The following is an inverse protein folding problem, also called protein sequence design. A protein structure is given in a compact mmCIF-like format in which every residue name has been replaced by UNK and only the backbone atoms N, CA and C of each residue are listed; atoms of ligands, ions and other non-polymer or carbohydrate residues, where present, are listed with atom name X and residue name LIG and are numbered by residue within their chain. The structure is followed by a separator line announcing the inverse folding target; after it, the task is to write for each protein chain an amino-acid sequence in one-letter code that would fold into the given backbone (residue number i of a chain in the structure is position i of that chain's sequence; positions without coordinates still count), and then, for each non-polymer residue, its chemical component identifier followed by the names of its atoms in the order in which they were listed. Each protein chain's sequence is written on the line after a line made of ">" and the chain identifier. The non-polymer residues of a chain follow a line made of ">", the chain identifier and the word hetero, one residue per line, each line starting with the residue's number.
data_IF_756690214900
#
_entry.id   IF_756690214900
#
_cell.length_a   1.000
_cell.length_b   1.000
_cell.length_c   1.000
_cell.angle_alpha   90.00
_cell.angle_beta   90.00
_cell.angle_gamma   90.00
#
_symmetry.space_group_name_H-M   'P 1'
#
loop_
_entity.id
_entity.type
_entity.pdbx_description
1 polymer ?
#
# COMPACT_ATOMS: atom_id res chain seq x y z
N UNK A 1 12.44 12.97 12.12
CA UNK A 1 12.80 13.37 10.86
C UNK A 1 11.34 12.79 9.66
N UNK A 2 9.80 12.33 10.36
CA UNK A 2 8.88 11.88 9.74
C UNK A 2 8.22 12.03 8.39
N UNK A 3 8.76 11.65 7.03
CA UNK A 3 8.14 12.30 5.86
C UNK A 3 7.16 11.24 5.83
N UNK A 4 5.87 11.80 6.26
CA UNK A 4 4.68 10.59 6.10
C UNK A 4 4.93 10.76 4.34
N UNK A 5 5.31 9.79 3.64
CA UNK A 5 4.91 9.87 2.06
C UNK A 5 4.09 8.88 2.12
N UNK A 6 2.96 9.27 1.05
CA UNK A 6 2.15 8.39 0.80
C UNK A 6 1.94 7.55 -0.70
N UNK A 7 2.34 6.88 -0.72
CA UNK A 7 2.83 5.39 -1.81
C UNK A 7 1.33 5.55 -2.68
N UNK A 8 1.21 6.06 -3.87
CA UNK A 8 0.03 5.68 -4.88
C UNK A 8 0.47 4.18 -5.68
N UNK A 9 -0.83 4.05 -6.11
CA UNK A 9 -0.25 2.38 -7.20
C UNK A 9 0.90 2.43 -7.99
N UNK A 10 1.27 4.37 -8.67
CA UNK A 10 2.54 4.03 -9.44
C UNK A 10 3.66 3.82 -8.38
N UNK A 11 3.54 4.10 -7.36
CA UNK A 11 4.89 3.82 -6.48
C UNK A 11 4.90 2.21 -5.91
N UNK A 12 3.49 1.86 -5.71
CA UNK A 12 3.86 0.57 -5.32
C UNK A 12 4.00 -0.49 -6.19
N UNK A 13 3.16 -0.32 -7.94
CA UNK A 13 3.46 -1.12 -8.93
C UNK A 13 5.35 -1.81 -8.78
N UNK A 14 5.88 -0.68 -8.75
CA UNK A 14 7.58 -1.00 -9.33
C UNK A 14 7.73 -1.28 -7.73
N UNK A 15 7.38 -1.22 -6.34
CA UNK A 15 8.05 -1.32 -5.26
C UNK A 15 7.75 -3.11 -5.16
N UNK A 16 6.59 -3.73 -5.28
CA UNK A 16 6.20 -4.56 -5.13
C UNK A 16 6.57 -5.97 -6.39
N UNK A 17 6.97 -5.46 -7.16
CA UNK A 17 6.85 -5.61 -8.85
C UNK A 17 5.95 -6.21 -9.77
N UNK A 18 4.58 -5.80 -9.23
CA UNK A 18 3.09 -6.66 -9.55
C UNK A 18 2.59 -5.41 -10.03
N UNK A 19 1.56 -5.91 -11.24
CA UNK A 19 0.67 -4.79 -11.31
C UNK A 19 -0.80 -4.47 -10.39
N UNK A 20 -1.10 -3.29 -10.68
CA UNK A 20 -2.25 -2.77 -10.50
C UNK A 20 -3.66 -3.40 -9.63
N UNK A 21 -3.78 -4.41 -10.86
CA UNK A 21 -4.50 -5.33 -10.48
C UNK A 21 -4.41 -6.07 -9.52
N UNK A 22 -3.20 -6.93 -9.17
CA UNK A 22 -2.87 -7.69 -8.06
C UNK A 22 -3.22 -7.15 -6.79
N UNK A 23 -2.04 -5.89 -6.75
CA UNK A 23 -2.33 -4.84 -5.77
C UNK A 23 -3.94 -4.55 -5.68
N UNK A 24 -4.65 -4.61 -6.41
CA UNK A 24 -6.12 -3.99 -6.25
C UNK A 24 -6.65 -5.32 -5.56
N UNK A 25 -6.51 -6.38 -6.04
CA UNK A 25 -7.00 -8.21 -5.74
C UNK A 25 -6.41 -8.37 -3.88
N UNK A 26 -5.51 -7.99 -3.78
CA UNK A 26 -5.16 -8.09 -2.40
C UNK A 26 -5.57 -7.25 -1.13
N UNK A 27 -5.74 -5.86 -1.77
CA UNK A 27 -6.85 -4.66 -0.95
C UNK A 27 -8.17 -5.53 -0.96
N UNK A 28 -8.75 -5.74 -1.89
CA UNK A 28 -10.10 -6.75 -2.05
C UNK A 28 -10.07 -8.18 -0.96
N UNK A 29 -8.80 -8.99 -1.40
CA UNK A 29 -9.00 -9.94 0.03
C UNK A 29 -8.42 -9.48 1.12
N UNK A 30 -8.26 -7.94 1.50
CA UNK A 30 -7.76 -7.82 2.74
C UNK A 30 -6.67 -8.55 3.15
N UNK A 31 -5.54 -8.80 2.21
CA UNK A 31 -4.18 -9.10 2.46
C UNK A 31 -3.19 -7.89 1.97
N UNK A 32 -3.86 -6.77 2.11
CA UNK A 32 -3.27 -5.64 1.85
C UNK A 32 -3.86 -3.97 2.46
N UNK A 33 -2.49 -3.34 2.88
CA UNK A 33 -3.43 -1.81 3.68
C UNK A 33 -4.34 -1.32 3.49
N UNK A 34 -5.47 -1.02 3.63
CA UNK A 34 -6.25 0.03 3.21
C UNK A 34 -5.95 1.49 2.97
N UNK A 35 -6.12 2.10 1.47
CA UNK A 35 -5.47 3.05 1.34
C UNK A 35 -6.37 4.46 2.10
N UNK A 36 -5.14 5.34 2.42
CA UNK A 36 -5.74 6.60 3.17
C UNK A 36 -7.05 7.27 2.20
N UNK A 37 -8.23 7.33 2.43
CA UNK A 37 -9.10 8.39 1.75
C UNK A 37 -9.00 9.63 2.78
N UNK A 38 -8.88 10.74 2.02
CA UNK A 38 -8.93 11.90 2.45
C UNK A 38 -9.85 12.63 1.46
N UNK A 39 -11.19 13.49 2.03
CA UNK A 39 -12.01 14.30 1.34
C UNK A 39 -12.50 13.51 0.37
N UNK A 40 -12.93 12.24 0.93
CA UNK A 40 -13.89 11.36 -0.14
C UNK A 40 -12.72 11.07 -1.34
N UNK A 41 -11.90 11.39 -1.60
CA UNK A 41 -10.64 10.84 -2.57
C UNK A 41 -9.35 9.56 -1.82
N UNK A 42 -9.39 8.60 -2.54
CA UNK A 42 -8.24 7.93 -2.36
C UNK A 42 -7.23 8.68 -2.67
N UNK A 43 -5.95 8.94 -1.55
CA UNK A 43 -5.14 9.67 -1.98
C UNK A 43 -3.66 8.92 -1.73
N UNK A 44 -3.59 7.30 -1.19
CA UNK A 44 -2.47 6.49 -1.19
C UNK A 44 -2.50 5.70 0.01
N UNK A 45 -1.46 4.81 0.28
CA UNK A 45 -0.91 4.18 1.01
C UNK A 45 -0.02 5.19 2.10
N UNK A 46 -0.03 4.94 3.42
CA UNK A 46 1.26 5.54 4.38
C UNK A 46 2.24 4.65 4.04
N UNK A 47 3.28 5.06 3.54
CA UNK A 47 4.49 4.00 3.35
C UNK A 47 5.00 3.05 4.62
N UNK A 48 4.32 3.80 5.58
CA UNK A 48 4.33 2.89 7.03
C UNK A 48 3.86 1.70 7.37
N UNK A 49 2.27 1.96 6.86
CA UNK A 49 1.55 1.16 6.92
C UNK A 49 1.86 0.04 6.07
N UNK A 50 2.53 0.44 4.93
CA UNK A 50 3.15 -0.86 3.81
C UNK A 50 4.50 -1.46 4.30
N UNK A 51 5.19 -0.67 4.43
CA UNK A 51 6.24 -1.19 5.17
C UNK A 51 6.22 -2.55 6.47
N UNK A 52 5.39 -2.09 7.17
CA UNK A 52 5.16 -3.10 8.34
C UNK A 52 4.44 -4.16 7.82
N UNK A 53 3.40 -4.23 6.61
CA UNK A 53 2.95 -5.00 5.80
C UNK A 53 3.73 -6.04 5.28
N UNK A 54 4.46 -5.46 4.87
CA UNK A 54 5.85 -6.61 4.33
C UNK A 54 6.39 -7.22 4.85
N UNK A 55 6.88 -6.80 6.32
CA UNK A 55 7.34 -6.96 7.38
C UNK A 55 6.79 -8.32 8.04
N UNK A 56 5.37 -7.95 8.59
CA UNK A 56 4.39 -8.85 8.75
C UNK A 56 4.40 -10.08 7.94
N UNK A 57 4.63 -9.84 6.29
CA UNK A 57 4.19 -10.52 5.11
C UNK A 57 5.59 -11.81 4.96
N UNK A 58 6.79 -11.23 5.26
CA UNK A 58 7.82 -11.86 5.17
C UNK A 58 8.13 -12.54 6.71
N UNK A 59 7.50 -12.88 7.01
CA UNK A 59 7.68 -13.74 8.82
C UNK A 59 6.49 -14.66 9.61
N UNK A 60 6.37 -15.27 8.10
CA UNK A 60 5.84 -16.66 8.30
C UNK A 60 6.11 -17.55 6.81
#
# INVERSE_FOLDING_TARGET
>A
MNTEKLLTYADLCPMLNRSYKSIWRWVQNGTFPQPVKHLGRTIGWKQLDIENWIKESSES
#
